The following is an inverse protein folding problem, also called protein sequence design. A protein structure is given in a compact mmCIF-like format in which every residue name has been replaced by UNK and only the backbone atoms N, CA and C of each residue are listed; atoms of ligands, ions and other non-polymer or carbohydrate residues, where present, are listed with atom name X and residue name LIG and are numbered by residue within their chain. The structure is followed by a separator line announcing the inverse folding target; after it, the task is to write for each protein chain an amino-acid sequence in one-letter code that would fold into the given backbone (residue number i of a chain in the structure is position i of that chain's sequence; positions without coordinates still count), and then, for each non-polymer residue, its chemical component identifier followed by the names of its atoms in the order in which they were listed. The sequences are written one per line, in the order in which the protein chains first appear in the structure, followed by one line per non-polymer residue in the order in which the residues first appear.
data_IF_762034551150
#
_entry.id   IF_762034551150
#
_cell.length_a   1.000
_cell.length_b   1.000
_cell.length_c   1.000
_cell.angle_alpha   90.00
_cell.angle_beta   90.00
_cell.angle_gamma   90.00
#
_symmetry.space_group_name_H-M   'P 1'
#
loop_
_entity.id
_entity.type
_entity.pdbx_description
1 polymer ?
#
# COMPACT_ATOMS: atom_id res chain seq x y z
N UNK A 1 9.27 -9.21 -1.44
CA UNK A 1 10.74 -9.09 -2.41
C UNK A 1 10.87 -9.61 -2.44
N UNK A 2 12.00 -10.36 -3.80
CA UNK A 2 12.27 -11.32 -3.96
C UNK A 2 13.79 -10.77 -4.29
N UNK A 3 14.98 -11.73 -3.94
CA UNK A 3 16.20 -11.91 -4.57
C UNK A 3 16.77 -11.28 -5.74
N UNK A 4 17.38 -10.42 -5.90
CA UNK A 4 17.09 -9.25 -7.42
C UNK A 4 16.11 -8.26 -7.54
N UNK A 5 15.57 -7.89 -6.64
CA UNK A 5 14.31 -7.07 -7.16
C UNK A 5 14.56 -5.92 -6.29
N UNK A 6 14.26 -5.03 -6.61
CA UNK A 6 14.52 -3.24 -6.01
C UNK A 6 13.08 -3.45 -5.47
N UNK A 7 12.59 -2.50 -4.62
CA UNK A 7 11.85 -2.29 -3.56
C UNK A 7 10.61 -2.21 -4.64
N UNK A 8 10.67 -1.25 -5.47
CA UNK A 8 9.45 -0.83 -6.66
C UNK A 8 9.11 -1.73 -8.02
N UNK A 9 10.11 -2.42 -8.30
CA UNK A 9 9.91 -3.66 -8.80
C UNK A 9 8.69 -4.70 -8.23
N UNK A 10 9.31 -4.86 -6.75
CA UNK A 10 8.32 -6.13 -6.00
C UNK A 10 7.22 -5.14 -5.88
N UNK A 11 7.28 -3.96 -5.42
CA UNK A 11 6.30 -3.43 -5.13
C UNK A 11 4.78 -3.63 -6.79
N UNK A 12 5.22 -2.93 -7.45
CA UNK A 12 4.72 -3.47 -9.07
C UNK A 12 4.39 -5.39 -9.32
N UNK A 13 5.16 -5.86 -8.66
CA UNK A 13 5.31 -7.43 -9.02
C UNK A 13 3.99 -7.61 -8.56
N UNK A 14 3.87 -7.54 -6.65
CA UNK A 14 2.92 -7.92 -6.22
C UNK A 14 1.55 -7.50 -6.15
N UNK A 15 1.24 -6.07 -6.93
CA UNK A 15 0.09 -5.84 -7.58
C UNK A 15 -0.73 -6.32 -8.68
N UNK A 16 0.26 -6.59 -9.51
CA UNK A 16 0.29 -7.21 -11.19
C UNK A 16 -0.49 -8.81 -10.47
N UNK A 17 0.65 -9.89 -9.57
CA UNK A 17 0.52 -11.09 -9.49
C UNK A 17 -1.37 -11.23 -8.52
N UNK A 18 -1.55 -9.96 -7.67
CA UNK A 18 -2.45 -10.34 -6.79
C UNK A 18 -3.79 -10.12 -7.67
N UNK A 19 -3.74 -8.80 -8.13
CA UNK A 19 -4.88 -8.20 -9.21
C UNK A 19 -5.05 -8.02 -10.52
N UNK A 20 -3.60 -8.53 -11.72
CA UNK A 20 -3.69 -8.61 -13.34
C UNK A 20 -3.78 -6.63 -13.15
N UNK A 21 -3.37 -6.04 -12.43
CA UNK A 21 -3.17 -4.23 -12.60
C UNK A 21 -1.48 -4.11 -12.60
N UNK A 22 -1.57 -3.83 -14.32
CA UNK A 22 -0.48 -2.67 -14.43
C UNK A 22 -0.19 -1.46 -13.91
N UNK A 23 0.90 -1.05 -12.64
CA UNK A 23 0.74 -0.06 -12.35
C UNK A 23 2.35 0.60 -12.38
N UNK A 24 2.12 2.06 -12.42
CA UNK A 24 3.67 3.09 -12.42
C UNK A 24 3.52 3.07 -10.68
N UNK A 25 4.64 2.82 -10.32
CA UNK A 25 4.82 3.02 -8.58
C UNK A 25 5.86 4.18 -8.86
N UNK A 26 5.07 5.10 -8.06
CA UNK A 26 5.46 6.56 -7.87
C UNK A 26 6.32 7.19 -6.70
N UNK A 27 5.91 6.67 -5.45
CA UNK A 27 6.69 7.37 -4.28
C UNK A 27 6.15 6.39 -2.89
N UNK A 28 7.35 6.41 -2.24
CA UNK A 28 7.07 5.35 -1.08
C UNK A 28 5.97 6.20 0.07
N UNK A 29 5.17 5.75 0.71
CA UNK A 29 4.24 6.56 1.35
C UNK A 29 4.55 6.25 2.53
N UNK A 30 4.41 4.57 3.09
CA UNK A 30 5.20 4.20 4.75
C UNK A 30 6.02 3.45 4.95
N UNK A 31 6.91 2.94 5.29
CA UNK A 31 8.22 2.65 5.60
C UNK A 31 7.42 2.06 7.61
N UNK A 32 6.72 0.76 7.16
CA UNK A 32 6.18 0.28 8.69
C UNK A 32 6.94 -0.71 9.00
N UNK A 33 7.71 -1.04 9.74
CA UNK A 33 8.14 -2.08 11.24
C UNK A 33 6.86 -3.04 11.48
N UNK A 34 7.01 -4.11 11.76
CA UNK A 34 6.51 -5.24 12.36
C UNK A 34 7.32 -5.78 13.05
N UNK A 35 7.69 -5.58 14.69
CA UNK A 35 8.63 -5.83 15.49
C UNK A 35 8.10 -7.58 16.00
N UNK A 36 6.63 -7.86 16.18
CA UNK A 36 6.63 -9.01 16.49
C UNK A 36 6.30 -9.98 15.31
N UNK A 37 6.08 -9.76 14.13
CA UNK A 37 6.57 -11.09 12.77
C UNK A 37 7.85 -10.37 12.38
N UNK A 38 8.68 -9.84 12.65
CA UNK A 38 9.73 -9.59 12.27
C UNK A 38 9.56 -9.41 10.68
N UNK A 39 8.66 -8.53 10.43
CA UNK A 39 8.47 -7.88 8.87
C UNK A 39 8.39 -6.52 8.58
N UNK A 40 8.98 -5.99 7.87
CA UNK A 40 8.97 -4.83 6.72
C UNK A 40 7.63 -4.42 6.23
N UNK A 41 7.20 -3.37 6.15
CA UNK A 41 6.11 -3.02 4.81
C UNK A 41 6.69 -1.55 4.22
N UNK A 42 7.20 -1.53 3.08
CA UNK A 42 7.05 -0.47 2.70
C UNK A 42 5.98 -0.32 1.11
N UNK A 43 5.41 0.42 1.85
CA UNK A 43 3.90 0.74 0.78
C UNK A 43 4.07 1.84 -0.10
N UNK A 44 3.61 1.70 -1.34
CA UNK A 44 4.00 3.23 -2.47
C UNK A 44 2.58 3.23 -2.78
N UNK A 45 2.77 4.71 -3.27
CA UNK A 45 1.45 5.10 -4.02
C UNK A 45 1.88 4.32 -5.43
N UNK A 46 0.82 4.22 -5.81
CA UNK A 46 0.74 4.07 -7.32
C UNK A 46 -0.06 4.49 -8.17
N UNK A 47 -0.13 4.14 -9.70
CA UNK A 47 -1.25 4.81 -10.71
C UNK A 47 -1.22 3.86 -11.50
N UNK A 48 -2.98 3.28 -11.32
CA UNK A 48 -3.00 2.29 -12.53
C UNK A 48 -2.83 2.66 -13.90
N UNK A 49 -1.79 2.28 -14.65
CA UNK A 49 -1.45 2.18 -16.35
C UNK A 49 -2.47 1.31 -16.73
N UNK A 50 -3.00 -0.29 -16.58
CA UNK A 50 -3.83 -0.85 -17.51
C UNK A 50 -4.33 -1.67 -15.85
N UNK A 51 -5.70 -2.52 -16.63
CA UNK A 51 -6.04 -4.20 -16.16
C UNK A 51 -7.12 -4.96 -16.92
N UNK A 52 -5.92 -5.86 -16.73
CA UNK A 52 -7.61 -7.37 -17.49
C UNK A 52 -7.97 -7.89 -17.15
N UNK A 53 -8.38 -7.18 -15.70
CA UNK A 53 -9.46 -8.27 -15.04
C UNK A 53 -9.11 -9.30 -14.40
N UNK A 54 -8.02 -10.06 -14.37
CA UNK A 54 -7.53 -11.48 -14.02
C UNK A 54 -6.82 -11.15 -12.99
N UNK A 55 -7.27 -11.84 -11.53
CA UNK A 55 -6.32 -11.94 -10.34
C UNK A 55 -5.74 -13.07 -10.03
N UNK A 56 -4.49 -13.13 -9.40
CA UNK A 56 -3.81 -14.11 -9.02
C UNK A 56 -4.98 -15.12 -8.09
N UNK A 57 -3.79 -16.65 -8.08
CA UNK A 57 -4.47 -17.89 -7.77
C UNK A 57 -4.93 -17.14 -5.83
N UNK A 58 -4.46 -16.21 -5.51
CA UNK A 58 -4.08 -16.25 -3.63
C UNK A 58 -5.26 -14.83 -3.48
N UNK A 59 -5.86 -14.36 -4.77
CA UNK A 59 -7.04 -13.37 -4.92
C UNK A 59 -8.80 -13.65 -5.11
N UNK A 60 -9.39 -13.68 -4.25
CA UNK A 60 -10.43 -14.03 -4.40
C UNK A 60 -11.54 -13.08 -5.36
N UNK A 61 -11.34 -11.40 -5.00
CA UNK A 61 -12.11 -10.75 -5.73
C UNK A 61 -11.25 -9.34 -5.72
N UNK A 62 -11.06 -8.63 -6.56
CA UNK A 62 -10.85 -7.78 -7.05
C UNK A 62 -11.58 -6.45 -7.13
N UNK A 63 -12.02 -5.43 -6.40
CA UNK A 63 -13.01 -3.96 -6.58
C UNK A 63 -12.46 -2.82 -6.29
N UNK A 64 -12.84 -2.34 -6.72
CA UNK A 64 -12.95 -0.40 -6.69
C UNK A 64 -13.71 -0.04 -5.57
N UNK A 65 -13.07 0.66 -4.49
CA UNK A 65 -13.91 1.23 -3.40
C UNK A 65 -13.94 2.97 -2.99
N UNK A 66 -15.22 3.41 -3.13
CA UNK A 66 -14.81 4.67 -2.67
C UNK A 66 -14.51 4.64 -1.12
N UNK A 67 -13.85 6.14 -0.22
CA UNK A 67 -13.72 6.48 1.00
C UNK A 67 -14.66 5.41 1.63
N UNK A 68 -15.91 5.46 1.94
CA UNK A 68 -16.72 5.15 2.13
C UNK A 68 -17.31 3.63 2.36
N UNK A 69 -17.11 3.18 1.13
CA UNK A 69 -17.63 2.10 0.68
C UNK A 69 -16.37 0.64 1.11
N UNK A 70 -15.41 1.21 1.72
CA UNK A 70 -14.14 0.34 2.36
C UNK A 70 -14.19 -0.68 3.50
N UNK A 71 -14.45 -1.87 3.16
CA UNK A 71 -15.13 -2.42 4.41
C UNK A 71 -13.60 -2.90 5.27
N UNK A 72 -13.95 -1.85 6.07
CA UNK A 72 -12.55 -1.46 7.19
C UNK A 72 -12.93 -2.79 8.48
N UNK A 73 -14.06 -3.05 8.69
CA UNK A 73 -13.32 -4.14 9.20
C UNK A 73 -13.46 -5.36 8.93
N UNK A 74 -13.13 -5.71 7.66
CA UNK A 74 -12.32 -6.99 6.78
C UNK A 74 -11.10 -6.93 6.96
N UNK A 75 -10.21 -5.43 6.83
CA UNK A 75 -8.61 -5.33 6.89
C UNK A 75 -8.16 -6.12 7.95
N UNK A 76 -8.13 -7.05 8.16
CA UNK A 76 -7.29 -8.24 9.11
C UNK A 76 -5.76 -7.41 9.90
N UNK A 77 -4.85 -6.36 8.72
CA UNK A 77 -3.60 -5.77 8.91
C UNK A 77 -4.02 -4.26 10.16
N UNK A 78 -3.96 -4.52 11.97
CA UNK A 78 -4.40 -2.88 11.88
C UNK A 78 -3.21 -1.84 11.27
N UNK A 79 -2.48 -2.57 10.95
CA UNK A 79 -1.40 -1.41 10.20
C UNK A 79 -1.48 -0.72 8.57
N UNK A 80 -2.26 -1.37 7.69
CA UNK A 80 -3.01 -1.14 6.52
C UNK A 80 -3.96 -0.50 7.12
N UNK A 81 -5.16 -0.52 7.64
CA UNK A 81 -5.91 -0.02 7.91
C UNK A 81 -5.80 1.61 8.20
N UNK A 82 -5.14 1.99 9.54
CA UNK A 82 -4.33 3.03 9.73
C UNK A 82 -3.24 3.78 8.09
N UNK A 83 -3.20 3.10 7.58
CA UNK A 83 -2.34 3.69 6.50
C UNK A 83 -3.05 4.49 5.54
N UNK A 84 -4.27 2.91 5.59
CA UNK A 84 -5.47 3.82 3.97
C UNK A 84 -6.34 4.97 5.02
N UNK A 85 -6.59 4.69 6.12
CA UNK A 85 -7.04 6.31 6.62
C UNK A 85 -6.44 7.30 6.27
N UNK A 86 -4.95 7.37 7.24
CA UNK A 86 -4.41 8.57 6.54
C UNK A 86 -4.14 8.88 5.15
N UNK A 87 -3.90 7.83 4.02
CA UNK A 87 -4.15 8.41 2.96
C UNK A 87 -5.42 8.81 2.43
N UNK A 88 -6.40 8.61 2.89
CA UNK A 88 -7.89 8.81 2.46
C UNK A 88 -7.90 10.72 3.00
N UNK A 89 -7.31 10.84 4.15
CA UNK A 89 -7.36 12.39 4.75
C UNK A 89 -6.12 12.85 4.29
N UNK A 90 -5.14 12.50 3.59
CA UNK A 90 -3.73 13.11 2.91
C UNK A 90 -4.20 13.59 1.57
N UNK A 91 -5.12 12.72 0.84
CA UNK A 91 -5.54 12.69 -0.66
C UNK A 91 -6.57 13.93 -0.67
N UNK A 92 -7.32 14.51 0.40
CA UNK A 92 -7.97 15.59 0.09
C UNK A 92 -7.42 17.13 0.12
N UNK A 93 -6.20 17.17 0.78
CA UNK A 93 -5.01 18.62 1.18
C UNK A 93 -4.49 18.29 -0.11
N UNK A 94 -4.20 17.07 -0.62
CA UNK A 94 -2.82 17.14 -1.74
C UNK A 94 -1.61 16.85 -1.42
N UNK A 95 -1.68 16.74 -0.64
CA UNK A 95 -0.01 17.01 0.20
C UNK A 95 0.45 15.09 0.77
N UNK A 96 1.26 14.69 0.82
CA UNK A 96 1.41 13.12 1.74
C UNK A 96 3.01 13.60 1.77
N UNK A 97 2.70 12.63 3.44
CA UNK A 97 4.11 12.83 3.38
C UNK A 97 4.81 11.50 4.03
N UNK A 98 5.93 10.90 4.36
CA UNK A 98 6.15 9.57 4.12
C UNK A 98 6.12 9.09 5.96
N UNK A 99 5.62 8.09 6.14
CA UNK A 99 5.37 7.87 7.29
C UNK A 99 6.73 6.78 7.48
N UNK A 100 7.45 7.16 8.53
CA UNK A 100 8.16 5.82 8.96
C UNK A 100 8.44 5.63 10.69
N UNK A 101 7.92 4.17 11.03
CA UNK A 101 7.40 3.42 12.80
C UNK A 101 7.09 2.48 12.92
N UNK A 102 6.34 1.86 13.57
CA UNK A 102 5.93 0.83 13.58
C UNK A 102 4.23 1.32 14.35
N UNK A 103 3.66 0.36 14.91
CA UNK A 103 2.61 0.79 15.64
C UNK A 103 2.13 1.18 16.55
N UNK A 104 3.02 1.24 17.41
CA UNK A 104 3.57 2.05 18.91
C UNK A 104 4.11 3.41 18.70
N UNK A 105 4.78 3.57 17.56
CA UNK A 105 5.68 5.38 17.82
C UNK A 105 6.05 4.96 15.78
N UNK A 106 6.37 6.68 15.62
CA UNK A 106 6.79 6.89 14.03
C UNK A 106 6.49 8.32 13.67
N UNK A 107 7.09 8.62 12.68
CA UNK A 107 6.87 10.42 12.24
C UNK A 107 6.28 10.00 10.64
N UNK A 108 6.04 11.55 10.55
CA UNK A 108 6.03 11.41 9.38
C UNK A 108 6.63 12.82 8.61
N UNK A 109 7.22 12.27 7.30
CA UNK A 109 8.06 13.56 7.06
C UNK A 109 8.10 13.53 5.92
N UNK A 110 8.10 15.58 5.51
CA UNK A 110 7.38 16.39 4.40
C UNK A 110 8.99 16.36 3.53
N UNK A 111 8.88 15.82 2.44
CA UNK A 111 9.58 16.67 1.34
C UNK A 111 9.57 17.76 1.60
N UNK A 112 10.68 18.80 1.21
CA UNK A 112 10.51 20.54 1.06
C UNK A 112 11.26 20.82 -0.11
#
# INVERSE_FOLDING_TARGET
MEHGESVEEAARREVWEETGMDTEVTTPYSIFSVPPTNELYIIYRARMLAWNGTSGHETQAVDWFLPEDIPWELIFYPAIRQILERYIAERTKGSYGIYTGSMEYGNIHFMR
#
